data_IF_799604847186
#
_entry.id   IF_799604847186
#
_cell.length_a   1.000
_cell.length_b   1.000
_cell.length_c   1.000
_cell.angle_alpha   90.00
_cell.angle_beta   90.00
_cell.angle_gamma   90.00
#
_symmetry.space_group_name_H-M   'P 1'
#
loop_
_entity.id
_entity.type
_entity.pdbx_description
1 polymer ?
#
# COMPACT_ATOMS: atom_id res chain seq x y z
N UNK A 1 -22.54 10.37 0.18
CA UNK A 1 -21.07 10.73 0.09
C UNK A 1 -20.80 11.03 -1.36
N UNK A 2 -20.64 12.46 -1.15
CA UNK A 2 -20.28 13.09 -2.66
C UNK A 2 -18.48 13.03 -3.54
N UNK A 3 -18.34 13.03 -4.68
CA UNK A 3 -17.01 13.25 -5.06
C UNK A 3 -16.82 13.75 -6.26
N UNK A 4 -15.79 14.65 -6.01
CA UNK A 4 -15.51 15.92 -6.51
C UNK A 4 -14.30 14.93 -7.73
N UNK A 5 -14.45 15.32 -9.02
CA UNK A 5 -12.97 14.64 -9.93
C UNK A 5 -13.21 15.69 -10.66
N UNK A 6 -11.43 15.98 -10.76
CA UNK A 6 -10.99 17.28 -11.87
C UNK A 6 -10.03 16.61 -12.60
N UNK A 7 -10.53 17.45 -14.06
CA UNK A 7 -10.32 16.48 -15.51
C UNK A 7 -9.82 17.84 -16.40
N UNK A 8 -9.42 17.51 -17.34
CA UNK A 8 -8.97 18.40 -18.48
C UNK A 8 -8.10 19.66 -18.41
N UNK A 9 -6.95 19.24 -17.73
CA UNK A 9 -5.85 20.22 -17.00
C UNK A 9 -6.02 20.81 -18.02
N UNK A 10 -5.56 22.29 -18.06
CA UNK A 10 -4.90 22.75 -19.02
C UNK A 10 -3.80 24.54 -18.23
N UNK A 11 -2.40 24.41 -18.04
CA UNK A 11 -2.09 25.92 -17.95
C UNK A 11 -0.91 25.71 -18.69
N UNK A 12 0.31 27.16 -18.45
CA UNK A 12 0.58 27.99 -19.48
C UNK A 12 2.32 27.25 -18.84
N UNK A 13 2.42 25.77 -19.31
CA UNK A 13 3.70 24.79 -18.75
C UNK A 13 5.29 26.04 -19.40
N UNK A 14 5.05 26.86 -20.57
CA UNK A 14 6.07 27.13 -21.02
C UNK A 14 6.03 28.59 -19.74
N UNK A 15 5.62 28.93 -19.51
CA UNK A 15 6.37 29.94 -18.59
C UNK A 15 6.36 29.78 -16.86
N UNK A 16 5.56 29.01 -16.72
CA UNK A 16 5.32 28.37 -15.25
C UNK A 16 5.55 27.03 -15.23
N UNK A 17 6.45 26.54 -15.44
CA UNK A 17 7.05 24.69 -15.19
C UNK A 17 6.20 24.49 -13.92
N UNK A 18 5.82 25.26 -12.86
CA UNK A 18 5.55 24.51 -11.67
C UNK A 18 3.78 25.11 -11.63
N UNK A 19 3.05 25.05 -12.27
CA UNK A 19 1.62 25.55 -12.61
C UNK A 19 0.61 24.73 -11.29
N UNK A 20 0.47 25.20 -10.69
CA UNK A 20 -0.54 24.94 -10.03
C UNK A 20 -2.14 24.99 -9.99
N UNK A 21 -2.91 24.28 -9.87
CA UNK A 21 -4.30 24.59 -9.52
C UNK A 21 -4.28 23.73 -8.07
N UNK A 22 -5.64 25.18 -7.34
CA UNK A 22 -6.44 25.28 -5.94
C UNK A 22 -7.63 25.11 -6.57
N UNK A 23 -8.18 24.09 -5.47
CA UNK A 23 -9.19 24.25 -5.10
C UNK A 23 -9.76 24.51 -3.30
N UNK A 24 -10.72 25.67 -3.61
CA UNK A 24 -10.64 26.46 -2.10
C UNK A 24 -12.43 26.49 -1.76
N UNK A 25 -12.45 26.18 -0.26
CA UNK A 25 -14.18 26.54 -0.27
C UNK A 25 -14.28 26.24 1.42
N UNK A 26 -15.58 26.53 1.86
CA UNK A 26 -15.88 26.31 3.36
C UNK A 26 -16.57 24.83 3.72
N UNK A 27 -16.27 24.28 4.57
CA UNK A 27 -17.24 22.97 5.31
C UNK A 27 -17.26 23.34 6.97
N UNK A 28 -18.06 22.63 7.48
CA UNK A 28 -17.84 22.64 8.66
C UNK A 28 -17.73 21.60 9.01
N UNK A 29 -16.50 21.44 10.22
CA UNK A 29 -15.48 20.30 10.08
C UNK A 29 -15.86 19.22 11.04
N UNK A 30 -17.15 19.40 12.02
CA UNK A 30 -17.66 18.44 12.53
C UNK A 30 -18.79 17.97 11.65
N UNK A 31 -19.18 18.49 10.54
CA UNK A 31 -20.15 17.33 9.68
C UNK A 31 -19.89 16.98 8.62
N UNK A 32 -18.47 17.49 7.79
CA UNK A 32 -17.89 17.45 7.00
C UNK A 32 -16.68 16.68 7.04
N UNK A 33 -16.12 15.36 6.67
CA UNK A 33 -14.95 15.13 6.46
C UNK A 33 -14.44 15.21 4.94
N UNK A 34 -12.94 15.36 4.38
CA UNK A 34 -12.55 15.75 2.90
C UNK A 34 -11.77 14.55 2.81
N UNK A 35 -11.27 13.49 2.46
CA UNK A 35 -10.20 13.18 1.96
C UNK A 35 -10.13 13.17 0.48
N UNK A 36 -8.86 13.36 0.05
CA UNK A 36 -8.17 13.95 -1.06
C UNK A 36 -7.21 12.37 -1.86
N UNK A 37 -7.38 12.48 -3.27
CA UNK A 37 -6.26 11.64 -4.24
C UNK A 37 -5.56 12.55 -4.80
N UNK A 38 -4.55 12.01 -4.94
CA UNK A 38 -4.07 12.89 -5.91
C UNK A 38 -3.43 14.61 -5.48
N UNK A 39 -3.64 15.02 -4.29
CA UNK A 39 -2.99 16.45 -4.14
C UNK A 39 -2.12 16.74 -3.65
N UNK A 40 -1.19 17.48 -3.74
CA UNK A 40 0.21 17.71 -3.28
C UNK A 40 0.25 18.62 -2.07
N UNK A 41 -0.40 19.64 -2.19
CA UNK A 41 -0.76 20.42 -0.95
C UNK A 41 -2.11 20.28 -0.36
N UNK A 42 -2.45 20.96 0.91
CA UNK A 42 -3.22 21.35 1.84
C UNK A 42 -3.22 21.86 2.72
N UNK A 43 -3.79 23.26 2.76
CA UNK A 43 -4.37 23.86 4.29
C UNK A 43 -5.40 24.05 4.51
N UNK A 44 -5.55 24.39 5.61
CA UNK A 44 -6.93 24.21 6.30
C UNK A 44 -6.89 25.78 7.72
N UNK A 45 -7.86 26.50 7.48
CA UNK A 45 -8.17 27.70 8.90
C UNK A 45 -9.40 26.44 9.71
N UNK A 46 -9.37 26.13 10.72
CA UNK A 46 -10.30 24.99 11.74
C UNK A 46 -11.70 26.46 12.15
N UNK A 47 -11.13 27.17 12.30
CA UNK A 47 -11.70 28.58 13.08
C UNK A 47 -12.71 28.81 12.26
N UNK A 48 -12.46 28.66 10.74
CA UNK A 48 -13.35 29.47 9.83
C UNK A 48 -13.97 28.37 9.02
N UNK A 49 -13.32 27.12 8.61
CA UNK A 49 -13.84 25.60 8.41
C UNK A 49 -13.56 26.29 6.59
N UNK A 50 -12.30 26.97 6.77
CA UNK A 50 -11.81 27.11 5.26
C UNK A 50 -10.65 26.06 4.87
N UNK A 51 -10.86 25.26 3.77
CA UNK A 51 -10.13 24.43 3.03
C UNK A 51 -9.80 25.05 1.95
N UNK A 52 -8.19 24.20 1.39
CA UNK A 52 -7.66 24.34 0.41
C UNK A 52 -7.15 23.28 -0.09
N UNK A 53 -7.27 22.69 -1.05
CA UNK A 53 -6.32 21.54 -2.10
C UNK A 53 -5.62 22.00 -2.83
N UNK A 54 -4.38 21.35 -3.24
CA UNK A 54 -3.64 22.25 -4.33
C UNK A 54 -3.15 20.88 -5.37
N UNK A 55 -2.63 20.81 -6.75
CA UNK A 55 -2.13 19.92 -6.77
C UNK A 55 -1.31 20.73 -7.98
N UNK A 56 -0.19 20.38 -8.69
CA UNK A 56 0.90 20.47 -9.80
C UNK A 56 -0.25 20.05 -10.83
N UNK A 57 -0.26 20.60 -12.29
CA UNK A 57 -0.97 20.27 -13.19
C UNK A 57 -0.03 19.57 -14.05
N UNK A 58 -0.77 18.52 -14.27
CA UNK A 58 0.27 17.06 -14.79
C UNK A 58 0.52 17.71 -16.50
N UNK A 59 2.03 17.73 -16.55
CA UNK A 59 2.81 18.29 -17.93
C UNK A 59 3.21 17.11 -18.47
N UNK A 60 3.09 15.91 -18.41
CA UNK A 60 3.69 14.67 -18.71
C UNK A 60 5.29 14.74 -18.18
N UNK A 61 5.71 15.50 -17.64
CA UNK A 61 7.07 15.37 -17.22
C UNK A 61 7.37 15.30 -15.65
N UNK A 62 6.39 15.59 -15.02
CA UNK A 62 6.61 15.75 -13.88
C UNK A 62 5.86 14.04 -13.15
N UNK A 63 6.24 13.38 -12.43
CA UNK A 63 5.33 12.00 -11.55
C UNK A 63 4.17 12.88 -10.76
N UNK A 64 3.29 13.04 -11.99
CA UNK A 64 2.00 13.57 -11.12
C UNK A 64 0.92 12.75 -11.51
N UNK A 65 0.04 12.13 -10.34
CA UNK A 65 -1.33 11.47 -11.10
C UNK A 65 -2.06 12.08 -12.00
N UNK A 66 -2.52 11.75 -12.94
CA UNK A 66 -4.11 12.15 -13.36
C UNK A 66 -5.03 12.31 -13.19
N UNK A 67 -5.27 11.19 -11.90
CA UNK A 67 -6.31 10.90 -10.98
C UNK A 67 -6.38 12.37 -9.68
N UNK A 68 -6.85 12.67 -9.81
CA UNK A 68 -6.83 13.79 -9.18
C UNK A 68 -8.51 14.04 -8.34
N UNK A 69 -8.85 13.53 -7.58
CA UNK A 69 -10.25 13.15 -6.56
C UNK A 69 -10.30 13.72 -5.06
N UNK A 70 -11.89 14.67 -4.89
CA UNK A 70 -11.68 15.06 -3.50
C UNK A 70 -13.34 14.37 -3.19
N UNK A 71 -13.39 14.02 -1.88
CA UNK A 71 -14.33 12.86 -1.34
C UNK A 71 -14.80 13.04 -0.20
N UNK A 72 -16.19 13.84 -0.58
CA UNK A 72 -16.67 14.57 1.13
C UNK A 72 -17.69 13.48 1.73
N UNK A 73 -17.22 13.18 2.85
CA UNK A 73 -17.96 12.23 3.95
C UNK A 73 -19.17 13.10 4.58
N UNK A 74 -20.41 13.10 4.43
CA UNK A 74 -21.34 14.11 5.36
C UNK A 74 -21.77 15.13 4.42
N UNK A 75 -21.95 16.62 5.06
CA UNK A 75 -22.44 17.10 4.34
C UNK A 75 -21.77 17.41 3.42
N UNK A 76 -22.24 18.30 2.26
CA UNK A 76 -21.64 18.51 0.81
C UNK A 76 -20.73 19.91 0.96
N UNK A 77 -19.41 20.19 0.08
CA UNK A 77 -18.60 21.17 0.17
C UNK A 77 -19.21 22.29 -0.56
N UNK A 78 -20.88 22.38 -0.90
CA UNK A 78 -21.18 23.72 -1.71
C UNK A 78 -20.17 24.03 -2.88
N UNK A 79 -20.52 25.85 -2.33
CA UNK A 79 -19.93 26.54 -3.04
C UNK A 79 -18.32 26.20 -3.13
N UNK A 80 -17.34 26.57 -4.50
CA UNK A 80 -15.90 26.47 -4.12
C UNK A 80 -15.57 27.24 -5.84
N UNK A 81 -13.92 27.81 -5.00
CA UNK A 81 -12.62 28.67 -5.76
C UNK A 81 -11.85 27.70 -6.41
N UNK A 82 -12.17 28.07 -7.87
CA UNK A 82 -11.00 27.20 -8.17
C UNK A 82 -10.04 28.21 -8.46
N UNK A 83 -8.54 28.51 -8.34
CA UNK A 83 -7.63 29.33 -8.48
C UNK A 83 -5.96 28.59 -8.92
N UNK A 84 -5.57 29.47 -9.87
CA UNK A 84 -4.33 29.26 -10.40
C UNK A 84 -3.22 29.92 -9.76
N UNK A 85 -2.26 29.33 -9.89
CA UNK A 85 -1.18 29.84 -8.91
C UNK A 85 0.19 29.21 -9.76
N UNK A 86 1.73 30.26 -9.75
CA UNK A 86 2.84 30.09 -10.41
C UNK A 86 3.19 28.65 -10.00
N UNK A 87 3.13 28.37 -8.59
CA UNK A 87 4.02 27.32 -8.21
C UNK A 87 3.01 26.61 -6.80
N UNK A 88 3.31 25.53 -6.44
CA UNK A 88 2.69 24.88 -5.07
C UNK A 88 2.17 25.84 -3.64
N UNK A 89 3.34 27.09 -3.69
CA UNK A 89 3.25 27.76 -2.26
C UNK A 89 1.78 27.94 -2.71
N UNK A 90 1.14 28.60 -3.65
CA UNK A 90 -0.19 29.12 -4.01
C UNK A 90 -0.04 30.50 -3.52
N UNK A 91 1.08 31.45 -3.63
CA UNK A 91 1.26 33.14 -3.08
C UNK A 91 0.64 33.71 -3.94
N UNK A 92 1.36 33.53 -5.72
CA UNK A 92 0.71 34.35 -6.67
C UNK A 92 0.26 33.57 -7.74
N UNK A 93 -0.98 34.17 -7.83
CA UNK A 93 -2.60 34.01 -8.95
C UNK A 93 -1.58 33.71 -10.73
N UNK A 94 -2.29 32.96 -10.72
CA UNK A 94 -1.66 33.08 -12.39
C UNK A 94 -3.18 33.14 -13.34
N UNK A 95 -3.07 33.43 -14.67
CA UNK A 95 -4.68 33.33 -15.69
C UNK A 95 -3.78 31.56 -16.27
N UNK A 96 -4.53 30.99 -17.12
CA UNK A 96 -4.53 30.17 -18.05
C UNK A 96 -4.60 28.47 -17.19
N UNK A 97 -4.23 29.02 -16.35
CA UNK A 97 -4.71 27.61 -15.36
C UNK A 97 -6.11 27.02 -15.04
N UNK A 98 -6.77 25.48 -15.91
CA UNK A 98 -8.19 25.56 -15.56
C UNK A 98 -8.34 23.66 -15.30
N UNK A 99 -9.72 23.20 -14.94
CA UNK A 99 -9.88 21.88 -15.10
C UNK A 99 -11.07 22.02 -14.95
N UNK A 100 -11.72 20.83 -15.50
CA UNK A 100 -13.70 20.29 -15.91
C UNK A 100 -13.52 19.77 -14.23
N UNK A 101 -14.23 20.23 -13.11
CA UNK A 101 -14.78 19.23 -11.87
C UNK A 101 -16.69 18.91 -12.20
N UNK A 102 -16.26 17.53 -12.16
CA UNK A 102 -17.44 17.08 -12.06
C UNK A 102 -18.10 16.19 -10.54
N UNK A 103 -18.75 16.40 -10.57
CA UNK A 103 -19.85 15.96 -8.83
C UNK A 103 -20.15 15.07 -9.27
N UNK A 104 -20.31 14.04 -8.47
CA UNK A 104 -21.02 12.64 -8.42
C UNK A 104 -21.65 11.90 -6.84
N UNK A 105 -22.72 11.35 -6.82
CA UNK A 105 -22.76 10.48 -5.64
C UNK A 105 -22.32 9.23 -5.83
N UNK A 106 -22.00 8.67 -4.92
CA UNK A 106 -21.72 7.48 -5.28
C UNK A 106 -21.09 6.29 -3.88
N UNK A 107 -20.91 5.20 -3.52
CA UNK A 107 -19.95 4.64 -2.56
C UNK A 107 -19.14 5.07 -2.22
N UNK A 108 -18.18 4.53 -1.15
CA UNK A 108 -16.65 4.97 -0.42
C UNK A 108 -16.42 3.18 -1.01
N UNK A 109 -16.83 2.09 -1.45
CA UNK A 109 -16.73 1.27 -2.02
C UNK A 109 -15.96 1.08 -3.36
N UNK A 110 -17.02 1.97 -3.86
CA UNK A 110 -16.84 1.70 -5.80
C UNK A 110 -15.70 3.33 -5.74
N UNK A 111 -15.59 3.86 -4.91
CA UNK A 111 -14.20 5.07 -5.28
C UNK A 111 -13.02 4.25 -4.57
N UNK A 112 -12.68 3.55 -3.71
CA UNK A 112 -11.94 2.59 -3.31
C UNK A 112 -11.32 1.93 -4.40
N UNK A 113 -12.40 0.94 -4.93
CA UNK A 113 -11.85 0.39 -6.35
C UNK A 113 -11.43 0.97 -7.14
N UNK A 114 -12.18 2.42 -7.80
CA UNK A 114 -11.27 3.70 -8.70
C UNK A 114 -9.89 3.58 -8.32
N UNK A 115 -9.52 4.68 -7.25
CA UNK A 115 -8.28 4.95 -6.66
C UNK A 115 -7.78 3.17 -6.53
N UNK A 116 -8.02 2.31 -6.09
CA UNK A 116 -7.15 1.31 -6.49
C UNK A 116 -6.68 0.83 -7.83
N UNK A 117 -7.70 0.97 -9.18
CA UNK A 117 -7.49 0.85 -10.22
C UNK A 117 -6.26 2.43 -10.66
N UNK A 118 -6.19 3.19 -10.25
CA UNK A 118 -5.46 4.17 -10.92
C UNK A 118 -4.13 4.06 -10.34
N UNK A 119 -4.31 3.51 -8.91
CA UNK A 119 -2.36 3.41 -8.36
C UNK A 119 -2.28 2.38 -9.17
N UNK A 120 -2.36 1.33 -9.32
CA UNK A 120 -2.59 0.00 -10.49
C UNK A 120 -1.41 0.60 -11.51
N UNK A 121 -2.25 0.64 -12.13
CA UNK A 121 -1.84 1.53 -13.46
C UNK A 121 -0.85 2.46 -13.42
N UNK A 122 -0.53 3.40 -12.77
CA UNK A 122 0.72 4.22 -12.17
C UNK A 122 1.75 3.43 -11.66
N UNK A 123 1.42 2.96 -10.89
CA UNK A 123 2.61 1.84 -10.47
C UNK A 123 3.47 1.61 -11.59
N UNK A 124 2.53 0.22 -12.50
CA UNK A 124 3.02 -0.13 -13.46
C UNK A 124 3.80 0.73 -14.68
N UNK A 125 3.11 1.43 -14.75
CA UNK A 125 3.88 2.66 -16.04
C UNK A 125 5.50 3.38 -15.28
N UNK A 126 5.29 3.09 -13.88
CA UNK A 126 6.72 3.01 -13.72
C UNK A 126 7.32 2.68 -12.94
N UNK A 127 7.28 1.22 -12.76
CA UNK A 127 7.97 0.24 -12.23
C UNK A 127 8.43 -0.81 -13.49
N UNK A 128 7.33 -0.77 -14.34
CA UNK A 128 7.93 -1.82 -15.15
C UNK A 128 9.35 -0.73 -16.35
N UNK A 129 9.52 0.48 -16.47
CA UNK A 129 11.03 0.85 -16.84
C UNK A 129 12.13 0.79 -15.68
N UNK A 130 11.95 0.36 -14.13
CA UNK A 130 12.78 -0.31 -13.63
C UNK A 130 13.32 -1.76 -13.31
N UNK A 131 12.75 -2.62 -14.11
CA UNK A 131 12.94 -3.67 -13.67
C UNK A 131 12.26 -4.57 -12.13
N UNK A 132 11.01 -3.72 -11.92
CA UNK A 132 11.04 -4.11 -10.63
C UNK A 132 9.64 -4.92 -10.60
N UNK A 133 9.48 -6.08 -9.86
CA UNK A 133 8.52 -6.80 -9.82
C UNK A 133 7.02 -6.16 -9.56
N UNK A 134 6.12 -6.20 -10.38
CA UNK A 134 4.57 -5.67 -9.75
C UNK A 134 4.10 -6.34 -8.39
N UNK A 135 3.65 -6.35 -7.21
CA UNK A 135 2.74 -6.84 -5.97
C UNK A 135 1.48 -6.97 -7.13
N UNK A 136 0.82 -6.84 -7.49
CA UNK A 136 -0.41 -6.35 -8.29
C UNK A 136 -0.22 -8.10 -9.07
N UNK A 137 0.99 -8.62 -9.84
CA UNK A 137 0.72 -10.12 -10.26
C UNK A 137 0.20 -10.93 -9.10
N UNK A 138 0.43 -10.54 -8.17
CA UNK A 138 0.26 -11.70 -6.78
C UNK A 138 -1.02 -11.32 -6.32
N UNK A 139 -1.40 -9.94 -6.63
CA UNK A 139 -2.89 -9.11 -5.36
C UNK A 139 -3.64 -9.22 -6.77
N UNK A 140 -4.62 -9.78 -6.53
CA UNK A 140 -6.22 -9.40 -7.00
C UNK A 140 -6.52 -8.09 -6.45
N UNK A 141 -7.55 -7.37 -7.28
CA UNK A 141 -8.07 -6.22 -7.19
C UNK A 141 -8.86 -5.95 -6.02
N UNK A 142 -9.69 -6.89 -5.77
CA UNK A 142 -10.46 -7.25 -4.41
C UNK A 142 -9.44 -7.58 -3.36
N UNK A 143 -8.26 -8.00 -3.28
CA UNK A 143 -7.03 -8.45 -2.15
C UNK A 143 -6.58 -6.76 -1.69
N UNK A 144 -6.56 -6.06 -2.70
CA UNK A 144 -5.63 -4.82 -2.61
C UNK A 144 -6.64 -3.66 -1.90
N UNK A 145 -7.95 -4.02 -2.53
CA UNK A 145 -9.10 -3.12 -1.95
C UNK A 145 -9.42 -3.09 -0.36
N UNK A 146 -9.40 -4.23 -0.15
CA UNK A 146 -9.71 -5.09 1.05
C UNK A 146 -8.17 -4.96 1.93
N UNK A 147 -6.95 -4.70 1.42
CA UNK A 147 -5.82 -4.40 2.19
C UNK A 147 -6.08 -2.50 2.70
N UNK A 148 -6.46 -1.86 1.31
CA UNK A 148 -6.55 -0.06 1.74
C UNK A 148 -7.96 -0.26 2.67
N UNK A 149 -8.66 -1.00 2.63
CA UNK A 149 -9.74 -0.81 4.07
C UNK A 149 -9.61 -1.19 5.27
N UNK A 150 -8.82 -2.08 5.24
CA UNK A 150 -8.22 -2.18 6.41
C UNK A 150 -7.22 -1.56 7.32
N UNK A 151 -6.44 -0.70 6.04
CA UNK A 151 -5.62 0.36 6.89
C UNK A 151 -6.01 2.02 7.14
N UNK A 152 -7.31 2.00 6.53
CA UNK A 152 -7.87 3.17 7.07
C UNK A 152 -9.10 2.56 8.03
N UNK A 153 -9.25 1.64 8.45
CA UNK A 153 -10.43 1.52 9.57
C UNK A 153 -8.90 1.44 11.03
N UNK A 154 -8.16 0.61 10.92
CA UNK A 154 -7.23 0.32 11.63
C UNK A 154 -6.17 1.61 12.11
N UNK A 155 -6.06 2.04 11.20
CA UNK A 155 -4.63 3.21 11.58
C UNK A 155 -5.40 5.09 10.83
N UNK A 156 -6.03 4.76 9.73
CA UNK A 156 -6.48 5.86 8.93
C UNK A 156 -7.56 6.80 9.96
N UNK A 157 -8.48 7.36 9.18
CA UNK A 157 -9.88 8.03 9.48
C UNK A 157 -10.82 7.81 10.27
N UNK A 158 -11.24 6.10 9.93
CA UNK A 158 -12.63 5.23 10.83
C UNK A 158 -11.52 4.58 11.86
N UNK A 159 -10.52 4.75 12.26
CA UNK A 159 -9.90 3.76 13.27
C UNK A 159 -10.50 4.88 14.34
N UNK A 160 -10.84 4.12 15.66
CA UNK A 160 -10.92 5.12 17.08
C UNK A 160 -9.62 5.45 17.83
N UNK A 161 -8.98 5.09 16.79
CA UNK A 161 -7.74 5.60 17.21
C UNK A 161 -6.42 5.99 15.85
N UNK A 162 -6.73 7.13 15.77
CA UNK A 162 -5.87 7.21 14.35
C UNK A 162 -4.92 7.37 14.18
N UNK A 163 -4.14 7.29 13.38
CA UNK A 163 -2.66 7.88 13.56
C UNK A 163 -2.37 9.04 13.11
N UNK A 164 -1.98 10.20 13.61
CA UNK A 164 -1.34 11.50 13.25
C UNK A 164 -0.82 11.75 11.93
N UNK A 165 -0.21 10.46 11.19
CA UNK A 165 0.21 10.23 9.89
C UNK A 165 -0.94 10.72 8.83
N UNK A 166 -1.92 10.11 9.11
CA UNK A 166 -3.23 9.94 8.20
C UNK A 166 -4.21 10.57 8.52
N UNK A 167 -4.25 11.46 9.74
CA UNK A 167 -5.42 12.55 9.78
C UNK A 167 -5.88 13.63 9.19
N UNK A 168 -4.79 14.12 7.83
CA UNK A 168 -5.06 14.59 6.79
C UNK A 168 -5.85 14.17 5.65
N UNK A 169 -6.40 12.70 5.56
CA UNK A 169 -7.16 12.24 4.80
C UNK A 169 -6.46 12.17 3.68
N UNK A 170 -5.32 12.00 3.16
CA UNK A 170 -4.30 11.88 1.95
C UNK A 170 -4.34 10.33 1.86
N UNK A 171 -5.07 10.14 0.77
CA UNK A 171 -5.80 8.40 0.40
C UNK A 171 -4.28 7.58 -0.77
N UNK A 172 -3.57 8.47 -1.12
CA UNK A 172 -2.38 8.41 -1.97
C UNK A 172 -1.52 7.78 -0.62
N UNK A 173 -1.41 8.31 0.75
CA UNK A 173 -0.20 7.39 1.75
C UNK A 173 -1.32 6.23 1.79
N UNK A 174 -2.14 5.92 1.96
CA UNK A 174 -2.83 4.85 2.21
C UNK A 174 -2.76 3.50 1.17
N UNK A 175 -2.86 4.01 -0.15
CA UNK A 175 -2.92 3.47 -1.00
C UNK A 175 -1.60 2.66 -1.03
N UNK A 176 -0.94 3.56 -1.57
CA UNK A 176 0.89 3.27 -1.23
C UNK A 176 1.43 1.95 0.09
N UNK A 177 0.49 3.01 1.53
CA UNK A 177 1.41 1.90 2.57
C UNK A 177 0.26 0.66 2.95
N UNK A 178 -0.65 0.53 1.77
CA UNK A 178 -1.17 -1.19 2.51
C UNK A 178 -0.40 -1.91 1.60
N UNK A 179 0.30 -1.43 0.28
CA UNK A 179 1.60 -2.30 0.06
C UNK A 179 3.23 -2.69 0.30
N UNK A 180 3.19 -1.77 1.59
CA UNK A 180 4.81 -1.27 2.18
C UNK A 180 4.70 -1.66 3.53
N UNK A 181 3.16 -1.62 4.49
CA UNK A 181 3.67 -1.85 5.80
C UNK A 181 3.88 -3.61 5.98
N UNK A 182 4.62 -3.61 7.44
CA UNK A 182 4.89 -5.15 7.74
C UNK A 182 3.20 -5.53 8.06
N UNK A 183 2.69 -6.21 6.70
CA UNK A 183 1.87 -6.89 6.77
C UNK A 183 1.65 -8.35 6.54
N UNK A 184 1.21 -9.61 7.15
CA UNK A 184 1.23 -10.57 6.96
C UNK A 184 -0.23 -11.28 5.70
N UNK A 185 0.24 -11.19 4.53
CA UNK A 185 -0.23 -11.53 3.41
C UNK A 185 -0.72 -12.93 3.15
N UNK A 186 -2.09 -13.41 3.98
CA UNK A 186 -2.56 -14.63 3.27
C UNK A 186 -2.68 -15.55 2.09
N UNK A 187 -2.72 -16.02 1.15
CA UNK A 187 -3.04 -17.07 0.08
C UNK A 187 -3.89 -17.87 0.51
N UNK A 188 -5.45 -17.93 0.85
CA UNK A 188 -6.25 -19.02 1.10
C UNK A 188 -6.93 -19.64 0.05
N UNK A 189 -7.17 -20.81 0.32
CA UNK A 189 -7.88 -21.79 -1.01
C UNK A 189 -8.30 -23.14 0.13
N UNK A 190 -9.82 -23.41 -0.31
CA UNK A 190 -10.41 -24.58 0.28
C UNK A 190 -9.73 -26.05 -0.41
N UNK A 191 -9.31 -27.28 0.65
CA UNK A 191 -8.66 -28.17 0.31
C UNK A 191 -9.62 -29.36 0.52
N UNK A 192 -10.27 -30.15 -0.02
CA UNK A 192 -11.05 -31.67 0.11
C UNK A 192 -10.18 -32.64 0.21
N UNK A 193 -9.85 -33.30 1.37
CA UNK A 193 -8.98 -34.42 1.87
C UNK A 193 -10.25 -35.34 1.57
N UNK A 194 -9.77 -36.98 1.06
CA UNK A 194 -10.92 -37.78 0.91
C UNK A 194 -10.55 -38.77 1.95
N UNK A 195 -11.49 -39.63 2.57
CA UNK A 195 -11.47 -40.00 3.47
C UNK A 195 -10.65 -41.45 3.30
N UNK A 196 -9.42 -41.45 4.29
CA UNK A 196 -7.89 -42.49 4.15
C UNK A 196 -7.15 -41.89 3.61
N UNK A 197 -7.29 -40.86 2.24
CA UNK A 197 -6.48 -40.95 1.09
C UNK A 197 -5.47 -39.42 2.03
N UNK A 198 -4.57 -38.95 0.85
CA UNK A 198 -3.99 -37.59 1.13
C UNK A 198 -4.12 -36.70 -0.12
N UNK A 199 -3.72 -35.44 -0.02
CA UNK A 199 -3.76 -34.26 -0.65
C UNK A 199 -2.02 -34.15 -0.24
N UNK A 200 -1.68 -33.51 -1.70
CA UNK A 200 -0.40 -32.47 -1.71
C UNK A 200 -0.74 -30.89 -2.29
N UNK A 201 -0.21 -29.92 -1.59
CA UNK A 201 -0.45 -28.43 -1.98
C UNK A 201 0.86 -28.02 -1.87
N UNK A 202 0.86 -27.30 -3.34
CA UNK A 202 2.59 -26.98 -3.39
C UNK A 202 1.85 -25.59 -3.33
N UNK A 203 2.84 -24.38 -2.71
CA UNK A 203 3.16 -22.91 -2.22
C UNK A 203 4.79 -22.56 -2.51
N UNK A 204 4.70 -21.53 -3.58
CA UNK A 204 5.83 -20.99 -3.97
C UNK A 204 5.83 -19.76 -3.51
N UNK A 205 7.27 -19.00 -2.53
CA UNK A 205 6.85 -17.84 -2.52
C UNK A 205 8.83 -17.57 -2.90
N UNK A 206 8.72 -16.45 -3.49
CA UNK A 206 10.58 -16.02 -3.80
C UNK A 206 10.51 -14.44 -2.70
N UNK A 207 11.67 -14.55 -1.97
CA UNK A 207 11.52 -13.39 -1.31
C UNK A 207 13.12 -13.26 -1.03
N UNK A 208 13.71 -11.65 -1.80
CA UNK A 208 14.97 -11.16 -1.64
C UNK A 208 15.20 -11.07 -0.49
N UNK A 209 16.92 -11.29 0.07
CA UNK A 209 16.85 -10.47 1.37
C UNK A 209 16.42 -9.18 2.16
N UNK A 210 15.66 -9.21 3.14
CA UNK A 210 15.38 -7.82 3.74
C UNK A 210 16.31 -6.81 3.55
N UNK A 211 15.70 -5.78 3.23
CA UNK A 211 16.39 -4.38 2.78
C UNK A 211 16.42 -3.70 4.65
N UNK A 212 17.72 -3.03 4.65
CA UNK A 212 18.12 -2.26 5.42
C UNK A 212 17.86 -0.76 5.45
N UNK A 213 16.81 -0.46 5.57
CA UNK A 213 16.27 0.92 5.42
C UNK A 213 16.96 1.66 6.17
N UNK A 214 17.46 1.47 7.38
CA UNK A 214 18.32 2.54 8.14
C UNK A 214 19.83 2.31 7.60
N UNK A 215 19.96 1.65 6.99
CA UNK A 215 21.49 1.33 6.55
C UNK A 215 22.37 1.10 7.74
N UNK A 216 22.04 0.29 8.50
CA UNK A 216 22.59 0.62 9.52
C UNK A 216 23.67 -0.41 9.44
N UNK A 217 23.98 -1.04 8.57
CA UNK A 217 25.27 -1.72 8.64
C UNK A 217 25.26 -3.17 9.26
N UNK A 218 24.01 -3.80 10.00
CA UNK A 218 23.60 -4.66 10.87
C UNK A 218 24.42 -5.94 10.38
N UNK A 219 24.51 -6.88 11.29
CA UNK A 219 24.51 -8.40 11.31
C UNK A 219 23.40 -9.02 10.25
N UNK A 220 22.18 -8.20 10.07
CA UNK A 220 21.08 -8.59 9.39
C UNK A 220 20.78 -8.43 8.17
N UNK A 221 21.99 -7.49 7.29
CA UNK A 221 22.08 -7.49 6.14
C UNK A 221 22.32 -8.75 5.48
N UNK A 222 21.52 -8.81 4.32
CA UNK A 222 21.89 -10.05 3.14
C UNK A 222 21.04 -11.06 3.65
N UNK A 223 20.28 -10.99 5.12
CA UNK A 223 19.09 -12.42 5.19
C UNK A 223 18.38 -12.86 5.16
N UNK A 224 18.07 -13.75 4.48
CA UNK A 224 16.71 -14.64 4.03
C UNK A 224 16.15 -14.83 5.52
N UNK A 225 14.99 -14.51 5.63
CA UNK A 225 14.78 -15.20 7.41
C UNK A 225 13.32 -15.75 6.60
N UNK A 226 13.08 -17.26 7.59
CA UNK A 226 11.48 -17.94 7.20
C UNK A 226 10.70 -18.46 8.12
N UNK A 227 9.62 -17.66 8.41
CA UNK A 227 8.95 -18.65 9.78
C UNK A 227 7.80 -19.29 9.69
N UNK A 228 8.13 -20.53 10.72
CA UNK A 228 6.92 -21.54 10.21
C UNK A 228 5.82 -21.51 11.54
N UNK A 229 4.99 -21.74 11.81
CA UNK A 229 4.38 -21.99 12.58
C UNK A 229 3.51 -23.56 12.70
N UNK A 230 3.28 -24.27 13.78
CA UNK A 230 3.38 -25.70 13.16
C UNK A 230 1.62 -26.11 13.50
N UNK A 231 0.93 -25.19 14.60
CA UNK A 231 -0.83 -25.27 14.43
C UNK A 231 -1.19 -24.02 14.04
N UNK A 232 -0.84 -22.39 14.40
CA UNK A 232 -1.54 -21.59 13.66
C UNK A 232 -3.22 -21.38 14.24
N UNK A 233 -3.62 -21.96 15.60
CA UNK A 233 -5.16 -22.23 15.94
C UNK A 233 -6.15 -23.05 15.18
N UNK A 234 -5.34 -23.72 14.50
CA UNK A 234 -6.15 -25.11 13.55
C UNK A 234 -6.80 -26.15 14.77
N UNK A 235 -8.17 -26.11 14.33
CA UNK A 235 -8.48 -27.49 14.92
C UNK A 235 -8.64 -28.81 14.50
N UNK A 236 -7.70 -28.83 13.70
CA UNK A 236 -7.01 -30.32 13.30
C UNK A 236 -5.94 -31.00 13.86
N UNK A 237 -6.02 -31.73 14.52
CA UNK A 237 -5.02 -32.52 15.58
C UNK A 237 -4.20 -33.14 14.58
N UNK A 238 -2.64 -32.56 14.23
CA UNK A 238 -2.05 -33.05 13.87
C UNK A 238 -0.48 -33.90 14.46
N UNK A 239 -0.87 -35.57 13.77
CA UNK A 239 0.27 -36.24 14.32
C UNK A 239 1.66 -36.09 14.02
N UNK A 240 1.79 -35.52 12.82
CA UNK A 240 3.24 -35.41 12.58
C UNK A 240 3.48 -34.52 11.77
N UNK A 241 5.00 -33.31 11.82
CA UNK A 241 5.10 -32.33 10.81
C UNK A 241 6.91 -32.78 10.74
N UNK A 242 7.30 -32.78 9.08
CA UNK A 242 8.24 -32.56 8.56
C UNK A 242 8.70 -31.40 8.21
N UNK A 243 9.87 -30.89 8.54
CA UNK A 243 10.31 -30.10 7.36
C UNK A 243 11.92 -30.69 6.66
N UNK A 244 11.80 -29.90 5.32
CA UNK A 244 12.89 -30.66 4.79
C UNK A 244 13.96 -29.11 3.95
N UNK A 245 15.59 -29.46 3.84
CA UNK A 245 15.82 -28.22 3.33
C UNK A 245 16.00 -29.12 1.55
N UNK A 246 15.65 -28.65 0.36
CA UNK A 246 16.84 -28.99 -1.04
C UNK A 246 17.49 -27.71 -1.34
N UNK A 247 18.41 -28.03 -2.37
CA UNK A 247 19.21 -27.31 -3.25
C UNK A 247 20.10 -26.50 -1.96
N UNK A 248 20.88 -27.25 -1.13
CA UNK A 248 21.58 -26.61 0.22
C UNK A 248 22.79 -26.11 0.00
N UNK A 249 23.61 -26.52 -1.43
CA UNK A 249 24.85 -26.16 -1.54
C UNK A 249 25.18 -24.22 -2.05
N UNK A 250 24.01 -23.45 -2.23
CA UNK A 250 24.16 -22.12 -2.51
C UNK A 250 24.35 -21.18 -1.18
N UNK A 251 24.19 -21.75 0.01
CA UNK A 251 23.11 -21.18 1.44
C UNK A 251 23.95 -21.63 2.41
N UNK A 252 24.17 -20.38 3.13
CA UNK A 252 24.97 -20.65 4.65
C UNK A 252 23.49 -20.85 5.72
N UNK A 253 23.55 -21.41 6.81
CA UNK A 253 22.50 -21.26 8.18
C UNK A 253 22.63 -20.09 9.00
N UNK A 254 22.02 -19.60 8.71
CA UNK A 254 22.97 -18.26 10.20
C UNK A 254 22.16 -18.47 11.29
N UNK A 255 21.12 -18.87 11.45
CA UNK A 255 20.41 -19.05 12.47
C UNK A 255 18.90 -19.93 12.28
N UNK A 256 18.79 -20.79 13.13
CA UNK A 256 17.22 -21.64 13.35
C UNK A 256 17.17 -22.26 14.62
N UNK A 257 15.80 -22.74 14.69
CA UNK A 257 15.27 -23.53 15.97
C UNK A 257 15.18 -25.27 15.17
N UNK A 258 15.29 -25.10 13.90
CA UNK A 258 14.52 -26.56 13.17
C UNK A 258 15.66 -27.94 13.62
N UNK A 259 17.20 -27.61 13.98
CA UNK A 259 17.86 -28.67 13.81
C UNK A 259 18.33 -29.35 12.64
N UNK A 260 18.21 -28.58 11.52
CA UNK A 260 18.55 -28.59 9.99
C UNK A 260 20.78 -28.90 11.11
N UNK A 261 21.40 -29.16 10.01
CA UNK A 261 23.05 -29.58 10.41
C UNK A 261 23.40 -29.75 8.77
N UNK A 262 23.61 -28.58 8.14
CA UNK A 262 24.59 -29.34 6.75
C UNK A 262 25.42 -30.17 6.73
N UNK A 263 26.11 -29.50 7.60
CA UNK A 263 27.61 -30.31 7.63
C UNK A 263 27.93 -31.44 8.56
N UNK A 264 26.74 -31.97 9.08
CA UNK A 264 27.05 -33.30 9.40
C UNK A 264 25.90 -34.18 8.09
N UNK A 265 25.26 -33.21 7.42
CA UNK A 265 24.22 -33.73 6.11
C UNK A 265 23.08 -33.98 6.61
N UNK A 266 22.14 -33.64 7.70
CA UNK A 266 21.03 -33.21 8.27
C UNK A 266 20.35 -32.01 7.62
N UNK A 267 19.55 -32.83 6.08
CA UNK A 267 18.53 -31.92 5.73
C UNK A 267 16.90 -31.93 5.40
N UNK A 268 16.64 -33.16 6.55
CA UNK A 268 15.14 -33.28 6.96
C UNK A 268 15.24 -33.60 8.54
N UNK A 269 14.20 -33.31 8.79
CA UNK A 269 14.02 -33.16 10.48
C UNK A 269 12.61 -33.10 10.98
N UNK A 270 12.26 -33.75 12.07
CA UNK A 270 10.78 -33.96 12.56
C UNK A 270 10.78 -32.90 13.29
N UNK A 271 9.62 -32.04 12.80
CA UNK A 271 9.23 -31.29 14.06
C UNK A 271 8.63 -31.62 15.32
N UNK A 272 8.50 -30.47 16.37
CA UNK A 272 8.14 -30.84 18.02
C UNK A 272 6.57 -30.16 17.90
N UNK A 273 5.67 -31.34 18.11
CA UNK A 273 4.46 -29.80 17.80
C UNK A 273 3.87 -29.71 19.18
N UNK A 274 4.88 -29.63 20.14
CA UNK A 274 4.45 -28.92 21.27
C UNK A 274 5.48 -27.09 21.09
N UNK A 275 6.41 -27.21 20.22
CA UNK A 275 6.82 -25.84 19.72
C UNK A 275 6.09 -25.26 18.60
N UNK A 276 5.56 -24.53 19.04
CA UNK A 276 4.46 -23.09 18.80
C UNK A 276 5.10 -22.53 16.86
N UNK A 277 6.24 -22.30 17.21
CA UNK A 277 6.87 -21.43 16.38
C UNK A 277 8.75 -22.07 16.03
N UNK A 278 8.94 -21.83 14.38
CA UNK A 278 9.86 -22.30 14.07
C UNK A 278 10.45 -21.05 12.95
N UNK A 279 11.91 -21.28 12.96
CA UNK A 279 12.72 -20.15 12.35
C UNK A 279 13.81 -20.61 11.70
N UNK A 280 13.92 -19.84 10.41
CA UNK A 280 15.22 -20.13 9.35
C UNK A 280 15.92 -18.45 9.02
N UNK A 281 17.19 -18.55 9.18
CA UNK A 281 17.58 -17.54 8.86
C UNK A 281 19.16 -18.30 7.83
N UNK A 282 18.66 -17.68 6.31
CA UNK A 282 19.71 -18.05 5.39
C UNK A 282 20.31 -16.48 5.28
N UNK A 283 22.18 -16.97 4.76
CA UNK A 283 22.66 -16.23 3.72
C UNK A 283 22.72 -16.76 1.97
N UNK A 284 23.08 -16.31 1.54
CA UNK A 284 23.28 -16.94 -0.31
C UNK A 284 24.73 -16.53 -0.21
N UNK A 285 25.48 -17.85 -0.37
CA UNK A 285 26.58 -17.99 -0.99
C UNK A 285 27.04 -17.47 -2.22
N UNK A 286 28.26 -16.06 -2.12
CA UNK A 286 27.20 -15.76 -3.79
C UNK A 286 28.31 -16.68 -4.33
N UNK A 287 27.59 -16.59 -6.02
CA UNK A 287 28.09 -17.56 -6.68
C UNK A 287 29.44 -16.63 -8.00
#
# INVERSE_FOLDING_TARGET
MTVYQFTDFAAPHEEYNAATQAVTFTTDPEATTVLSYGFNGMSRDADRGWCQYSYFVPDGVRRETETKILIVLGDDIGDYVLQGYADGGCDQEIDGVSCTVTRRETTLADVLDLLCRAYQAEFEQFSLGRGQESPFRYLSQAQYQGLVWQLLEQYGLFSGTPKDRYSDGRLDEILMEALSQERVLYLSFPVTVPAGGSVTVAASFCKAPSYDYGCSGSENVGLQGYDLVTALGSTLELTDQTAALVNTDPIEIVRQNLGFDLENGVTQVSLDLAEPYYYLEIRPLEG
#
